data_IF_394756546321
#
_entry.id   IF_394756546321
#
_cell.length_a   1.000
_cell.length_b   1.000
_cell.length_c   1.000
_cell.angle_alpha   90.00
_cell.angle_beta   90.00
_cell.angle_gamma   90.00
#
_symmetry.space_group_name_H-M   'P 1'
#
loop_
_entity.id
_entity.type
_entity.pdbx_description
1 polymer ?
#
# COMPACT_ATOMS: atom_id res chain seq x y z
N UNK A 1 25.48 -14.81 7.75
CA UNK A 1 24.88 -13.12 8.72
C UNK A 1 23.46 -12.85 8.82
N UNK A 2 22.86 -12.56 10.22
CA UNK A 2 21.74 -12.58 10.25
C UNK A 2 21.44 -10.67 9.70
N UNK A 3 20.51 -10.85 8.58
CA UNK A 3 19.65 -9.56 8.64
C UNK A 3 19.14 -8.94 9.65
N UNK A 4 18.30 -7.80 10.07
CA UNK A 4 17.80 -7.10 11.03
C UNK A 4 16.24 -7.86 10.53
N UNK A 5 15.50 -8.18 11.67
CA UNK A 5 14.18 -8.43 11.46
C UNK A 5 13.10 -7.57 10.62
N UNK A 6 12.21 -7.81 9.73
CA UNK A 6 10.87 -6.69 9.31
C UNK A 6 11.38 -6.24 10.39
N UNK A 7 10.29 -4.56 9.90
CA UNK A 7 9.87 -3.51 11.38
C UNK A 7 8.27 -3.12 10.30
N UNK A 8 7.18 -3.22 10.78
CA UNK A 8 5.95 -2.96 10.58
C UNK A 8 5.41 -1.86 11.22
N UNK A 9 5.03 -1.02 10.22
CA UNK A 9 4.06 0.18 10.88
C UNK A 9 2.55 -0.29 10.68
N UNK A 10 1.66 0.65 11.13
CA UNK A 10 0.20 0.11 11.31
C UNK A 10 -0.05 0.89 11.18
N UNK A 11 -1.07 1.94 10.44
CA UNK A 11 -1.88 2.77 10.22
C UNK A 11 -3.39 2.84 9.94
N UNK A 12 -4.56 2.96 11.24
CA UNK A 12 -5.83 2.84 10.97
C UNK A 12 -6.45 3.95 10.01
N UNK A 13 -7.56 3.75 8.94
CA UNK A 13 -7.83 5.04 8.21
C UNK A 13 -9.26 4.28 8.20
N UNK A 14 -10.62 5.32 8.86
CA UNK A 14 -11.70 5.01 8.45
C UNK A 14 -12.65 5.85 7.39
N UNK A 15 -13.07 5.61 6.87
CA UNK A 15 -13.76 6.30 5.57
C UNK A 15 -14.45 4.91 4.82
N UNK A 16 -15.50 5.65 4.37
CA UNK A 16 -16.64 4.90 3.27
C UNK A 16 -17.44 3.96 4.13
N UNK A 17 -17.89 3.66 5.78
CA UNK A 17 -18.37 2.83 6.63
C UNK A 17 -17.69 1.51 6.75
N UNK A 18 -16.03 1.78 6.20
CA UNK A 18 -15.41 0.98 6.47
C UNK A 18 -13.75 1.16 7.24
N UNK A 19 -12.98 0.47 8.33
CA UNK A 19 -11.48 0.23 8.37
C UNK A 19 -10.35 -0.33 7.62
N UNK A 20 -9.69 0.55 7.40
CA UNK A 20 -8.32 0.27 6.21
C UNK A 20 -7.26 0.57 6.94
N UNK A 21 -6.28 -0.32 7.06
CA UNK A 21 -5.12 -0.50 7.37
C UNK A 21 -3.99 -0.22 6.20
N UNK A 22 -3.41 0.74 6.29
CA UNK A 22 -1.94 1.49 5.74
C UNK A 22 -1.06 0.36 6.24
N UNK A 23 -0.77 -0.72 5.55
CA UNK A 23 0.68 -1.33 6.14
C UNK A 23 1.73 -0.77 5.40
N UNK A 24 3.17 -0.20 5.95
CA UNK A 24 4.61 0.11 5.62
C UNK A 24 5.42 -1.10 6.08
N UNK A 25 5.76 -1.67 5.48
CA UNK A 25 7.05 -2.54 6.10
C UNK A 25 8.60 -2.27 5.93
N UNK A 26 9.13 -2.69 6.24
CA UNK A 26 10.91 -1.87 6.06
C UNK A 26 11.28 -3.53 6.42
N UNK A 27 12.00 -3.89 5.21
CA UNK A 27 12.59 -5.00 5.15
C UNK A 27 13.87 -5.03 4.00
N UNK A 28 15.32 -5.53 4.76
CA UNK A 28 16.30 -5.64 4.06
C UNK A 28 16.63 -6.89 3.34
N UNK A 29 16.33 -7.10 2.52
CA UNK A 29 16.41 -8.07 1.32
C UNK A 29 18.54 -8.47 1.28
N UNK A 30 19.18 -7.26 1.67
CA UNK A 30 20.46 -7.34 1.07
C UNK A 30 20.95 -6.38 2.01
N UNK A 31 22.23 -6.74 3.02
CA UNK A 31 22.77 -6.16 4.21
C UNK A 31 23.02 -4.68 3.39
N UNK A 32 22.31 -3.72 4.36
CA UNK A 32 22.45 -2.03 3.80
C UNK A 32 21.64 -1.72 2.72
N UNK A 33 20.65 -2.77 2.35
CA UNK A 33 19.94 -2.23 1.65
C UNK A 33 18.77 -2.10 1.79
N UNK A 34 17.68 -1.46 2.64
CA UNK A 34 16.33 -1.20 3.23
C UNK A 34 15.54 -1.30 1.47
N UNK A 35 14.12 -1.78 1.51
CA UNK A 35 13.47 -1.57 1.02
C UNK A 35 12.03 -0.99 1.79
N UNK A 36 11.26 -0.56 1.01
CA UNK A 36 9.86 -0.35 1.86
C UNK A 36 8.56 -0.76 1.15
N UNK A 37 7.61 -1.58 1.96
CA UNK A 37 6.72 -1.95 0.70
C UNK A 37 5.60 -1.38 1.95
N UNK A 38 4.78 -0.87 1.30
CA UNK A 38 3.22 -0.31 1.41
C UNK A 38 2.12 -0.78 0.59
N UNK A 39 1.14 -1.14 1.56
CA UNK A 39 -0.12 -1.67 1.47
C UNK A 39 -1.28 -1.42 2.09
N UNK A 40 -2.65 -1.09 1.30
CA UNK A 40 -3.96 -0.86 1.86
C UNK A 40 -4.32 -1.95 2.28
N UNK A 41 -4.93 -2.41 3.81
CA UNK A 41 -5.61 -3.48 3.86
C UNK A 41 -7.04 -3.14 4.14
N UNK A 42 -8.38 -3.77 3.63
CA UNK A 42 -9.49 -3.65 4.79
C UNK A 42 -9.57 -4.54 6.02
N UNK A 43 -10.31 -4.51 6.98
CA UNK A 43 -10.72 -4.89 7.71
C UNK A 43 -12.36 -5.41 7.57
N UNK A 44 -12.35 -6.30 6.62
CA UNK A 44 -13.42 -7.34 5.80
C UNK A 44 -12.91 -8.85 5.04
N UNK A 45 -14.09 -9.10 4.39
CA UNK A 45 -13.46 -10.13 3.60
C UNK A 45 -12.72 -9.59 2.34
N UNK A 46 -12.53 -10.46 1.49
CA UNK A 46 -12.12 -10.08 0.03
C UNK A 46 -12.94 -9.51 -0.98
N UNK A 47 -14.35 -10.23 -0.89
CA UNK A 47 -14.99 -9.65 -1.47
C UNK A 47 -15.88 -8.72 -1.43
N UNK A 48 -15.43 -7.48 -0.03
CA UNK A 48 -15.89 -6.58 0.54
C UNK A 48 -15.05 -5.49 0.10
N UNK A 49 -13.71 -5.99 0.01
CA UNK A 49 -12.06 -5.38 -0.48
C UNK A 49 -12.07 -5.14 -2.11
N UNK A 50 -12.88 -5.87 -2.78
CA UNK A 50 -12.91 -5.80 -3.93
C UNK A 50 -14.03 -4.61 -4.68
N UNK A 51 -14.70 -3.98 -3.62
CA UNK A 51 -15.33 -2.62 -3.82
C UNK A 51 -15.19 -1.37 -4.01
N UNK A 52 -13.52 -1.76 -3.26
CA UNK A 52 -12.76 -0.45 -3.60
C UNK A 52 -11.54 -0.41 -3.85
N UNK A 53 -11.23 0.83 -4.19
CA UNK A 53 -9.34 0.97 -5.20
C UNK A 53 -8.96 1.98 -4.23
N UNK A 54 -7.92 1.92 -3.81
CA UNK A 54 -7.23 2.35 -2.94
C UNK A 54 -5.83 3.33 -3.77
N UNK A 55 -5.47 4.68 -3.43
CA UNK A 55 -4.26 5.34 -4.17
C UNK A 55 -3.14 5.45 -3.23
N UNK A 56 -2.35 4.83 -3.22
CA UNK A 56 -1.12 5.94 -2.18
C UNK A 56 -0.20 6.16 -3.35
N UNK A 57 0.14 7.90 -3.00
CA UNK A 57 0.78 8.94 -3.68
C UNK A 57 2.13 10.00 -2.69
N UNK A 58 3.65 9.57 -3.67
CA UNK A 58 4.54 10.60 -3.16
C UNK A 58 4.43 11.33 -3.78
N UNK A 59 4.52 12.57 -3.40
CA UNK A 59 5.19 13.80 -4.37
C UNK A 59 5.94 14.79 -3.50
N UNK A 60 7.03 15.43 -4.35
CA UNK A 60 8.32 16.04 -3.83
C UNK A 60 8.60 16.52 -5.02
N UNK A 61 9.58 17.56 -5.39
CA UNK A 61 10.03 18.81 -6.33
C UNK A 61 9.79 18.37 -7.64
N UNK A 62 8.34 18.62 -7.96
CA UNK A 62 7.58 17.75 -9.20
C UNK A 62 7.51 16.34 -9.73
N UNK A 63 8.19 15.96 -8.59
CA UNK A 63 8.11 14.57 -9.29
C UNK A 63 6.38 13.89 -8.25
N UNK A 64 5.83 13.03 -8.88
CA UNK A 64 4.58 12.14 -8.49
C UNK A 64 4.98 10.40 -8.76
N UNK A 65 4.91 9.87 -7.77
CA UNK A 65 4.95 8.46 -7.93
C UNK A 65 3.34 7.78 -7.39
N UNK A 66 2.48 7.33 -7.84
CA UNK A 66 1.26 6.99 -7.54
C UNK A 66 1.37 4.94 -7.80
N UNK A 67 0.78 4.87 -6.78
CA UNK A 67 0.45 3.15 -6.59
C UNK A 67 -1.20 3.25 -6.63
N UNK A 68 -1.78 2.17 -7.28
CA UNK A 68 -3.29 2.15 -7.36
C UNK A 68 -3.30 0.83 -7.45
N UNK A 69 -4.43 0.38 -6.22
CA UNK A 69 -4.71 -1.34 -6.58
C UNK A 69 -6.31 -1.31 -5.95
N UNK A 70 -6.45 -2.84 -5.83
CA UNK A 70 -7.64 -2.98 -4.74
C UNK A 70 -6.93 -3.80 -2.99
N UNK A 71 -7.51 -2.68 -2.04
CA UNK A 71 -7.06 -3.57 -0.90
C UNK A 71 -7.33 -4.71 -0.73
N UNK A 72 -6.19 -5.48 0.14
CA UNK A 72 -6.62 -6.66 0.04
C UNK A 72 -7.17 -7.12 1.61
N UNK A 73 -7.79 -8.23 1.83
CA UNK A 73 -8.42 -8.26 3.38
C UNK A 73 -7.67 -8.55 4.01
N UNK A 74 -7.70 -8.56 4.96
CA UNK A 74 -6.53 -8.41 6.89
C UNK A 74 -6.61 -9.73 6.89
N UNK A 75 -7.62 -10.79 6.78
CA UNK A 75 -7.39 -12.10 6.74
C UNK A 75 -6.43 -12.82 5.90
N UNK A 76 -5.74 -12.15 4.73
CA UNK A 76 -4.69 -12.38 4.28
C UNK A 76 -3.35 -12.57 4.57
N UNK A 77 -1.99 -12.79 4.28
CA UNK A 77 -0.75 -12.62 4.78
C UNK A 77 -0.09 -11.52 4.26
N UNK A 78 0.50 -10.69 5.45
CA UNK A 78 1.45 -9.45 4.47
C UNK A 78 2.29 -9.87 4.05
N UNK A 79 2.70 -11.04 4.30
CA UNK A 79 3.72 -11.74 3.37
C UNK A 79 3.50 -12.05 2.54
N UNK A 80 2.60 -12.56 1.63
CA UNK A 80 2.37 -13.22 0.70
C UNK A 80 1.64 -12.00 -0.40
N UNK A 81 1.69 -11.10 0.37
CA UNK A 81 1.60 -9.63 -0.83
C UNK A 81 2.80 -9.10 -1.21
N UNK A 82 3.52 -9.26 -0.51
CA UNK A 82 5.03 -8.39 -0.84
C UNK A 82 5.34 -9.66 -1.51
N UNK A 83 5.58 -11.04 -1.58
CA UNK A 83 6.31 -11.64 -1.67
C UNK A 83 5.62 -11.78 -3.84
N UNK A 84 4.28 -11.23 -3.95
CA UNK A 84 3.65 -11.63 -4.80
C UNK A 84 3.77 -10.47 -5.89
N UNK A 85 4.30 -9.04 -5.10
CA UNK A 85 4.63 -7.46 -5.56
C UNK A 85 3.35 -6.74 -5.67
N UNK A 86 2.30 -7.40 -5.20
CA UNK A 86 1.04 -6.52 -5.34
C UNK A 86 1.11 -5.51 -4.10
N UNK A 87 2.06 -4.41 -3.92
CA UNK A 87 2.02 -3.57 -3.47
C UNK A 87 2.87 -2.48 -3.62
N UNK A 88 3.26 -1.37 -3.26
CA UNK A 88 3.79 0.04 -3.74
C UNK A 88 5.28 -0.86 -2.75
N UNK A 89 6.07 -0.51 -3.99
CA UNK A 89 7.54 -1.25 -3.53
C UNK A 89 8.50 0.29 -3.61
N UNK A 90 9.77 0.64 -2.52
CA UNK A 90 10.63 1.44 -2.72
C UNK A 90 12.14 0.78 -1.81
N UNK A 91 12.92 1.48 -3.11
CA UNK A 91 14.37 0.77 -2.63
C UNK A 91 14.50 2.42 -1.22
N UNK A 92 15.70 2.52 -1.23
CA UNK A 92 16.56 3.89 -0.35
C UNK A 92 16.76 4.42 -1.54
N UNK A 93 17.15 4.35 -2.74
CA UNK A 93 17.38 5.85 -3.13
C UNK A 93 15.68 6.33 -3.43
N UNK A 94 14.64 5.54 -4.36
CA UNK A 94 13.25 6.20 -4.53
C UNK A 94 12.97 7.07 -3.25
N UNK A 95 13.04 6.05 -2.18
CA UNK A 95 12.54 6.96 -0.81
C UNK A 95 13.10 7.85 -0.59
N UNK A 96 14.03 8.59 -1.01
CA UNK A 96 15.35 9.65 -0.59
C UNK A 96 14.55 10.59 -1.88
N UNK A 97 14.25 10.54 -3.00
CA UNK A 97 13.94 11.36 -4.00
C UNK A 97 12.33 12.00 -3.26
N UNK A 98 11.82 11.55 -2.42
CA UNK A 98 10.34 11.80 -2.21
C UNK A 98 10.53 12.32 -0.75
N UNK A 99 11.58 11.75 0.27
CA UNK A 99 11.51 11.99 1.78
C UNK A 99 11.73 13.32 1.70
N UNK A 100 11.75 14.27 2.94
CA UNK A 100 12.08 15.50 3.75
C UNK A 100 12.65 15.32 5.06
N UNK A 101 13.72 15.85 5.27
CA UNK A 101 14.41 15.39 6.41
C UNK A 101 14.20 13.92 7.04
N UNK A 102 14.35 13.06 6.34
CA UNK A 102 14.29 11.32 6.43
C UNK A 102 12.60 11.36 7.10
N UNK A 103 11.58 12.01 6.69
CA UNK A 103 10.35 11.94 6.90
C UNK A 103 9.40 11.83 5.32
N UNK A 104 8.88 10.88 5.02
CA UNK A 104 8.51 10.50 4.05
C UNK A 104 6.58 10.32 3.84
N UNK A 105 6.29 11.39 2.94
CA UNK A 105 4.81 11.98 3.25
C UNK A 105 4.16 10.72 2.15
N UNK A 106 2.70 10.01 2.56
CA UNK A 106 2.25 9.46 2.14
C UNK A 106 0.78 9.81 1.80
N UNK A 107 0.39 9.91 0.57
CA UNK A 107 -0.99 10.65 0.55
C UNK A 107 -1.51 9.35 -0.24
N UNK A 108 -2.58 9.15 1.06
CA UNK A 108 -3.65 8.07 1.15
C UNK A 108 -5.45 8.46 -0.14
N UNK A 109 -6.10 7.79 -0.78
CA UNK A 109 -7.29 8.28 -1.52
C UNK A 109 -7.62 6.64 -1.31
N UNK A 110 -8.94 6.12 -0.89
CA UNK A 110 -9.94 5.03 -1.27
C UNK A 110 -11.24 5.63 -1.90
N UNK A 111 -11.59 5.08 -2.68
CA UNK A 111 -12.69 5.46 -3.39
C UNK A 111 -13.75 4.30 -3.82
N UNK A 112 -14.78 4.04 -3.95
CA UNK A 112 -15.58 2.66 -4.25
C UNK A 112 -15.26 2.55 -5.81
N UNK A 113 -14.73 0.72 -6.21
CA UNK A 113 -14.94 0.62 -7.24
C UNK A 113 -16.00 0.86 -7.97
N UNK A 114 -15.84 1.75 -9.47
CA UNK A 114 -16.86 1.49 -9.84
C UNK A 114 -17.39 -0.20 -10.48
N UNK A 115 -18.51 -0.77 -10.06
CA UNK A 115 -19.12 -1.87 -10.70
C UNK A 115 -19.32 -1.80 -12.41
N UNK A 116 -18.39 -2.53 -13.18
CA UNK A 116 -19.29 -2.08 -14.12
C UNK A 116 -20.62 -2.76 -14.02
N UNK A 117 -21.54 -1.81 -14.23
CA UNK A 117 -22.31 -2.29 -14.94
C UNK A 117 -22.35 -2.19 -16.42
N UNK A 118 -22.58 -3.73 -16.83
CA UNK A 118 -22.95 -3.81 -18.01
C UNK A 118 -24.43 -4.12 -17.72
N UNK A 119 -24.78 -2.92 -17.70
CA UNK A 119 -26.85 -3.19 -18.39
C UNK A 119 -26.49 -3.95 -19.83
N UNK A 120 -27.36 -4.60 -20.11
CA UNK A 120 -27.70 -4.79 -21.20
C UNK A 120 -28.21 -3.53 -21.89
N UNK A 121 -27.75 -3.23 -22.73
CA UNK A 121 -28.77 -2.67 -23.62
C UNK A 121 -29.71 -3.41 -24.85
N UNK A 122 -30.86 -3.82 -24.53
CA UNK A 122 -31.61 -4.45 -25.27
C UNK A 122 -31.59 -5.16 -26.81
#
# INVERSE_FOLDING_TARGET
MHLPAPTDWIIMHSCLGHQFLLVLRKQEKYKGHPQFFATMMLIGTQTQADNFTYRLELNRNQRRLKWEATPRSVLECVDSIISDGDCLVLNTSLAQLFADNGSLAIGIAITTSKVHNSEAEI
#
